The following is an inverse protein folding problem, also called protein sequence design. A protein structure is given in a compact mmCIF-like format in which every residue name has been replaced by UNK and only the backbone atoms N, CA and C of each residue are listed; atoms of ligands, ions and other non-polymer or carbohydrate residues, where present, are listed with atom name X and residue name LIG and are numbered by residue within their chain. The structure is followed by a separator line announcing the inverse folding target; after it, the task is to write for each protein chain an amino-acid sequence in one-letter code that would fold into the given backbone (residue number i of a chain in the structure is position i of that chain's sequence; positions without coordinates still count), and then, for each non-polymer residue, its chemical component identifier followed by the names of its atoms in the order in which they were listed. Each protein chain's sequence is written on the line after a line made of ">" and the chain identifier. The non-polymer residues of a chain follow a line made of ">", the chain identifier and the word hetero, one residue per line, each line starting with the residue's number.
data_IF_458730041198
#
_entry.id   IF_458730041198
#
_cell.length_a   1.000
_cell.length_b   1.000
_cell.length_c   1.000
_cell.angle_alpha   90.00
_cell.angle_beta   90.00
_cell.angle_gamma   90.00
#
_symmetry.space_group_name_H-M   'P 1'
#
loop_
_entity.id
_entity.type
_entity.pdbx_description
1 polymer ?
#
# COMPACT_ATOMS: atom_id res chain seq x y z
N UNK A 1 -17.74 -5.22 11.80
CA UNK A 1 -16.28 -5.17 11.88
C UNK A 1 -15.92 -4.07 11.19
N UNK A 2 -15.31 -3.42 11.50
CA UNK A 2 -14.79 -2.37 10.70
C UNK A 2 -13.60 -2.99 9.30
N UNK A 3 -14.06 -2.21 8.25
CA UNK A 3 -13.24 -2.47 7.27
C UNK A 3 -11.69 -3.43 6.53
N UNK A 4 -10.85 -2.37 7.72
CA UNK A 4 -9.55 -2.97 8.38
C UNK A 4 -9.40 -4.45 8.57
N UNK A 5 -10.29 -4.19 9.74
CA UNK A 5 -10.51 -5.66 11.03
C UNK A 5 -10.81 -6.69 9.83
N UNK A 6 -11.82 -6.45 8.44
CA UNK A 6 -12.06 -7.63 7.56
C UNK A 6 -11.11 -8.05 6.74
N UNK A 7 -10.29 -7.04 5.87
CA UNK A 7 -8.94 -7.19 5.56
C UNK A 7 -8.07 -8.41 6.19
N UNK A 8 -7.80 -7.69 7.67
CA UNK A 8 -7.00 -8.72 8.44
C UNK A 8 -7.79 -9.98 8.37
N UNK A 9 -8.66 -10.32 8.80
CA UNK A 9 -9.54 -11.67 8.42
C UNK A 9 -9.12 -12.19 7.39
N UNK A 10 -9.70 -11.79 6.50
CA UNK A 10 -10.07 -12.43 5.21
C UNK A 10 -8.33 -12.74 4.03
N UNK A 11 -7.56 -11.67 4.75
CA UNK A 11 -6.06 -12.09 3.92
C UNK A 11 -5.37 -12.79 4.89
N UNK A 12 -5.37 -12.69 6.18
CA UNK A 12 -5.02 -13.51 8.10
C UNK A 12 -3.21 -12.82 7.80
N UNK A 13 -3.43 -11.04 7.26
CA UNK A 13 -2.52 -10.06 7.85
C UNK A 13 -2.55 -9.20 8.78
N UNK A 14 -1.99 -8.64 9.55
CA UNK A 14 -1.90 -7.84 10.44
C UNK A 14 -1.23 -6.80 10.43
N UNK A 15 -2.16 -5.40 10.41
CA UNK A 15 -2.35 -4.16 9.87
C UNK A 15 -1.40 -3.49 11.20
N UNK A 16 -0.60 -2.77 10.60
CA UNK A 16 -0.17 -1.72 12.01
C UNK A 16 -1.08 -0.46 12.39
N UNK A 17 -0.71 -0.14 13.63
CA UNK A 17 -1.74 1.28 14.18
C UNK A 17 -1.94 2.39 13.54
N UNK A 18 -0.63 2.62 12.83
CA UNK A 18 -0.08 3.77 12.23
C UNK A 18 -1.01 3.71 10.60
N UNK A 19 -0.91 2.75 10.15
CA UNK A 19 -1.28 2.41 8.86
C UNK A 19 -3.21 2.55 8.95
N UNK A 20 -3.43 2.08 10.02
CA UNK A 20 -4.93 1.72 10.25
C UNK A 20 -5.69 3.61 10.71
N UNK A 21 -4.24 4.30 11.80
CA UNK A 21 -4.87 5.97 11.54
C UNK A 21 -4.68 6.66 10.21
N UNK A 22 -3.37 6.62 9.59
CA UNK A 22 -3.12 6.87 7.98
C UNK A 22 -4.44 6.68 7.19
N UNK A 23 -5.08 5.78 6.80
CA UNK A 23 -5.96 4.86 5.94
C UNK A 23 -7.32 6.01 6.62
N UNK A 24 -7.57 5.67 7.88
CA UNK A 24 -9.20 6.48 8.51
C UNK A 24 -9.27 8.37 8.17
N UNK A 25 -7.63 8.74 8.16
CA UNK A 25 -7.28 10.31 7.73
C UNK A 25 -7.92 10.32 6.00
N UNK A 26 -7.08 9.98 5.65
CA UNK A 26 -7.07 9.64 3.81
C UNK A 26 -8.88 9.48 3.65
N UNK A 27 -9.26 8.52 4.47
CA UNK A 27 -10.60 8.28 3.55
C UNK A 27 -11.77 8.90 3.58
N UNK A 28 -11.24 10.00 4.48
CA UNK A 28 -12.42 10.88 5.06
C UNK A 28 -11.96 12.16 3.81
N UNK A 29 -10.58 12.57 3.91
CA UNK A 29 -10.43 13.75 3.23
C UNK A 29 -8.96 13.02 2.45
N UNK A 30 -8.83 12.85 1.44
CA UNK A 30 -7.51 12.10 0.44
C UNK A 30 -6.89 14.13 0.54
N UNK A 31 -5.54 13.80 0.97
CA UNK A 31 -5.02 14.74 0.74
C UNK A 31 -4.14 15.26 -0.86
N UNK A 32 -3.84 16.67 -0.76
CA UNK A 32 -3.61 17.55 -2.33
C UNK A 32 -2.72 16.61 -2.58
N UNK A 33 -2.04 16.20 -2.17
CA UNK A 33 -0.59 15.18 -2.81
C UNK A 33 -0.91 13.90 -3.16
N UNK A 34 -2.22 13.48 -2.83
CA UNK A 34 -2.55 11.72 -3.25
C UNK A 34 -3.89 11.88 -4.29
N UNK A 35 -4.41 13.31 -4.58
CA UNK A 35 -5.18 13.54 -5.61
C UNK A 35 -5.21 12.28 -6.29
N UNK A 36 -6.05 11.16 -7.26
CA UNK A 36 -5.40 10.22 -8.08
C UNK A 36 -5.10 9.09 -7.71
N UNK A 37 -4.83 9.07 -6.36
CA UNK A 37 -4.27 7.86 -5.53
C UNK A 37 -6.26 6.76 -4.94
N UNK A 38 -6.05 5.56 -5.23
CA UNK A 38 -6.35 5.02 -4.75
C UNK A 38 -5.79 4.13 -3.06
N UNK A 39 -6.74 4.07 -2.37
CA UNK A 39 -6.51 3.38 -1.04
C UNK A 39 -6.88 2.11 -1.21
N UNK A 40 -6.62 1.14 -0.51
CA UNK A 40 -6.53 -0.25 -0.52
C UNK A 40 -7.36 -0.34 -0.01
N UNK A 41 -8.76 -0.75 0.05
CA UNK A 41 -10.38 -0.98 0.66
C UNK A 41 -10.77 -2.13 0.16
N UNK A 42 -12.34 -2.59 0.14
CA UNK A 42 -13.12 -4.05 -0.56
C UNK A 42 -12.98 -4.15 -2.21
N UNK A 43 -12.93 -3.03 -2.27
CA UNK A 43 -12.78 -2.81 -4.24
C UNK A 43 -11.45 -1.55 -4.67
N UNK A 44 -11.07 -2.16 -6.04
CA UNK A 44 -10.21 -3.36 -6.26
C UNK A 44 -9.36 -3.74 -5.55
N UNK A 45 -8.65 -4.91 -5.18
CA UNK A 45 -7.71 -5.73 -4.60
C UNK A 45 -6.40 -4.83 -5.43
N UNK A 46 -5.76 -3.82 -4.89
CA UNK A 46 -4.87 -3.40 -4.89
C UNK A 46 -3.81 -4.01 -5.28
N UNK A 47 -3.36 -5.43 -4.66
CA UNK A 47 -2.13 -6.33 -4.33
C UNK A 47 -2.06 -7.08 -6.24
N UNK A 48 -3.70 -7.12 -6.54
CA UNK A 48 -3.59 -7.30 -8.21
C UNK A 48 -2.99 -6.83 -8.95
N UNK A 49 -3.60 -5.16 -8.80
CA UNK A 49 -3.50 -4.29 -10.16
C UNK A 49 -1.77 -4.20 -9.65
N UNK A 50 -1.11 -4.05 -8.62
CA UNK A 50 -0.09 -4.01 -8.60
C UNK A 50 1.22 -5.29 -9.63
N UNK A 51 0.73 -6.25 -8.72
CA UNK A 51 0.89 -7.93 -9.92
C UNK A 51 0.66 -7.72 -11.25
N UNK A 52 -0.49 -6.96 -11.61
CA UNK A 52 -0.38 -6.52 -12.96
C UNK A 52 0.28 -5.83 -13.65
N UNK A 53 0.91 -4.68 -13.14
CA UNK A 53 2.07 -3.85 -13.22
C UNK A 53 2.90 -4.30 -13.34
N UNK A 54 3.44 -5.03 -12.33
CA UNK A 54 5.05 -5.81 -12.31
C UNK A 54 5.50 -6.59 -13.69
N UNK A 55 4.05 -7.78 -14.15
CA UNK A 55 4.13 -8.60 -15.30
C UNK A 55 3.93 -7.33 -17.02
N UNK A 56 3.48 -6.36 -16.21
CA UNK A 56 3.35 -5.47 -17.97
C UNK A 56 4.53 -4.66 -17.93
N UNK A 57 5.24 -4.53 -16.86
CA UNK A 57 6.91 -3.96 -17.14
C UNK A 57 7.79 -5.06 -17.05
N UNK A 58 7.64 -6.33 -17.22
CA UNK A 58 8.72 -7.36 -17.31
C UNK A 58 9.49 -7.38 -16.44
N UNK A 59 8.71 -6.53 -14.94
CA UNK A 59 9.64 -6.54 -13.67
C UNK A 59 9.59 -8.02 -12.96
N UNK A 60 10.18 -8.54 -11.94
CA UNK A 60 10.33 -9.63 -11.46
C UNK A 60 8.89 -9.75 -10.01
N UNK A 61 8.30 -10.22 -9.97
CA UNK A 61 6.91 -10.47 -8.98
C UNK A 61 7.78 -10.82 -7.40
N UNK A 62 8.05 -9.45 -6.91
CA UNK A 62 8.80 -9.41 -5.86
C UNK A 62 7.54 -9.20 -4.55
N UNK A 63 6.71 -9.56 -5.02
CA UNK A 63 5.35 -9.45 -3.55
C UNK A 63 4.93 -10.63 -3.38
N UNK A 64 4.82 -10.66 -1.49
CA UNK A 64 5.15 -11.76 -0.85
C UNK A 64 3.70 -12.03 -0.42
N UNK A 65 2.99 -13.25 -0.20
CA UNK A 65 1.78 -12.83 0.49
C UNK A 65 1.56 -11.89 1.57
N UNK A 66 2.39 -11.78 2.45
CA UNK A 66 2.18 -10.60 3.47
C UNK A 66 2.40 -9.15 3.28
N UNK A 67 2.90 -8.71 1.80
CA UNK A 67 3.19 -7.64 1.49
C UNK A 67 1.29 -7.29 1.14
N UNK A 68 1.28 -6.04 1.81
CA UNK A 68 0.00 -5.28 1.72
C UNK A 68 0.05 -4.01 1.09
N UNK A 69 -0.21 -4.30 -0.47
CA UNK A 69 -0.23 -2.59 -1.39
C UNK A 69 -1.36 -2.06 -0.59
N UNK A 70 -1.02 -0.75 -0.10
CA UNK A 70 -1.89 0.05 0.88
C UNK A 70 -2.46 1.48 -0.39
N UNK A 71 -1.77 1.36 -0.86
CA UNK A 71 -1.97 2.73 -2.55
C UNK A 71 -1.33 2.60 -3.66
N UNK A 72 -2.24 2.88 -4.72
CA UNK A 72 -1.81 2.67 -5.77
C UNK A 72 -2.12 3.88 -6.65
N UNK A 73 -1.52 5.01 -7.21
CA UNK A 73 -1.68 6.41 -8.22
C UNK A 73 -2.05 5.68 -9.68
N UNK A 74 -3.08 5.81 -9.68
CA UNK A 74 -3.50 6.23 -11.27
C UNK A 74 -2.79 5.15 -12.02
N UNK A 75 -2.47 3.68 -11.76
CA UNK A 75 -2.12 2.41 -12.42
C UNK A 75 -0.65 2.12 -13.05
N UNK A 76 0.22 3.02 -12.26
CA UNK A 76 1.70 3.44 -12.64
C UNK A 76 2.61 3.77 -11.74
N UNK A 77 1.68 3.41 -10.25
CA UNK A 77 2.95 3.28 -9.41
C UNK A 77 2.13 2.94 -8.22
N UNK A 78 2.77 2.57 -6.62
CA UNK A 78 2.11 1.64 -6.24
C UNK A 78 3.02 1.57 -4.52
N UNK A 79 2.29 1.63 -3.82
CA UNK A 79 3.22 1.58 -2.29
C UNK A 79 2.89 -0.33 -1.63
N UNK A 80 3.37 -0.02 -0.56
CA UNK A 80 3.44 -1.35 -0.38
C UNK A 80 4.44 -1.50 1.11
N UNK A 81 3.72 -2.61 2.20
CA UNK A 81 4.57 -2.95 3.42
C UNK A 81 4.39 -4.30 3.83
N UNK A 82 5.38 -5.04 4.56
CA UNK A 82 4.96 -5.90 5.23
C UNK A 82 4.17 -5.90 6.11
N UNK A 83 2.73 -6.79 5.74
CA UNK A 83 1.59 -6.30 7.24
C UNK A 83 1.96 -7.89 7.91
N UNK A 84 2.85 -8.23 8.51
CA UNK A 84 3.12 -9.17 10.22
C UNK A 84 3.05 -8.50 11.34
N UNK A 85 2.36 -7.62 11.42
CA UNK A 85 1.91 -7.18 12.94
C UNK A 85 3.31 -6.01 13.15
N UNK A 86 4.07 -5.62 12.46
CA UNK A 86 5.35 -4.72 12.89
C UNK A 86 4.86 -3.08 12.70
N UNK A 87 4.93 -2.77 14.04
CA UNK A 87 4.46 -1.59 14.35
C UNK A 87 4.15 0.02 13.82
N UNK A 88 5.63 -0.47 12.72
CA UNK A 88 5.88 0.56 12.41
C UNK A 88 6.81 -0.07 11.00
N UNK A 89 6.31 -0.74 9.67
CA UNK A 89 7.06 -1.51 8.96
C UNK A 89 7.41 -0.32 8.02
N UNK A 90 8.54 -0.90 6.70
CA UNK A 90 9.29 0.03 6.00
C UNK A 90 8.28 0.06 4.74
N UNK A 91 8.35 1.10 3.98
CA UNK A 91 7.46 1.55 3.04
C UNK A 91 8.47 1.33 1.67
N UNK A 92 7.66 0.23 0.60
CA UNK A 92 8.36 0.45 -0.44
C UNK A 92 7.36 1.19 -1.33
N UNK A 93 8.09 1.41 -2.52
CA UNK A 93 7.41 2.22 -3.59
C UNK A 93 8.06 1.39 -4.91
N UNK A 94 7.05 1.40 -6.14
CA UNK A 94 7.46 0.93 -7.14
C UNK A 94 6.78 1.46 -8.16
N UNK A 95 7.15 2.41 -9.08
CA UNK A 95 7.21 2.69 -10.45
C UNK A 95 7.32 2.05 -11.85
N UNK A 96 6.34 2.44 -12.54
CA UNK A 96 6.32 1.93 -14.01
C UNK A 96 8.20 1.79 -14.63
N UNK A 97 8.32 1.01 -14.90
CA UNK A 97 9.53 0.56 -15.92
C UNK A 97 10.63 0.67 -15.03
N UNK A 98 10.99 0.74 -13.68
CA UNK A 98 11.91 1.06 -12.54
C UNK A 98 12.56 -0.64 -12.34
N UNK A 99 11.89 -1.92 -12.40
CA UNK A 99 12.15 -3.26 -12.69
C UNK A 99 12.48 -3.78 -11.02
N UNK A 100 12.69 -2.58 -10.00
CA UNK A 100 13.20 -3.15 -8.86
C UNK A 100 12.61 -1.92 -7.80
N UNK A 101 11.39 -2.12 -6.58
CA UNK A 101 11.08 -1.39 -5.39
C UNK A 101 12.42 -0.62 -4.90
N UNK A 102 11.61 0.96 -4.78
CA UNK A 102 12.58 1.64 -4.04
C UNK A 102 12.36 1.36 -2.56
N UNK A 103 13.29 1.45 -1.41
CA UNK A 103 12.82 1.78 -0.22
C UNK A 103 12.73 3.33 0.60
N UNK A 104 11.42 3.92 0.87
CA UNK A 104 11.42 4.76 1.63
C UNK A 104 10.89 5.15 2.62
N UNK A 105 11.70 4.23 3.78
CA UNK A 105 12.07 4.25 4.80
C UNK A 105 10.59 3.63 5.77
N UNK A 106 10.81 3.94 7.68
CA UNK A 106 10.14 3.70 7.79
C UNK A 106 8.71 4.14 7.64
N UNK A 107 7.21 3.69 7.82
CA UNK A 107 5.92 4.41 7.74
C UNK A 107 5.44 5.78 8.19
N UNK A 108 6.01 5.62 9.15
CA UNK A 108 6.39 7.07 10.16
C UNK A 108 7.14 8.04 9.80
N UNK A 109 7.82 8.10 9.15
CA UNK A 109 8.45 8.88 8.35
C UNK A 109 7.76 9.24 6.62
N UNK A 110 7.30 7.89 6.05
CA UNK A 110 7.01 8.31 4.95
C UNK A 110 5.67 8.82 5.04
N UNK A 111 4.77 8.97 6.22
CA UNK A 111 3.35 9.98 6.00
C UNK A 111 3.54 11.34 6.43
N UNK A 112 4.83 11.60 6.68
CA UNK A 112 5.22 13.44 7.12
C UNK A 112 4.82 13.79 5.95
N UNK A 113 5.10 13.33 5.10
CA UNK A 113 5.18 13.69 3.57
C UNK A 113 3.31 14.42 3.04
N UNK A 114 2.44 13.60 3.64
CA UNK A 114 1.31 13.49 3.78
C UNK A 114 0.28 14.24 4.43
N UNK A 115 0.91 14.59 5.76
CA UNK A 115 0.36 15.01 6.92
C UNK A 115 0.39 16.77 7.00
#
# INVERSE_FOLDING_TARGET
>A
MDKLSQIEWEDKILLPQIYKDFYRRCSRSIPAGLVGTDLRNYYPDLNKGAIELLEDDGAEIFLDSNDFVFMMHQGYMFWYFKADGNPDPIVFGYHENRLEPDNMGCFSNFIKEFL
#
